data_IF_820013719992
#
_entry.id   IF_820013719992
#
_cell.length_a   1.000
_cell.length_b   1.000
_cell.length_c   1.000
_cell.angle_alpha   90.00
_cell.angle_beta   90.00
_cell.angle_gamma   90.00
#
_symmetry.space_group_name_H-M   'P 1'
#
loop_
_entity.id
_entity.type
_entity.pdbx_description
1 polymer ?
#
# COMPACT_ATOMS: atom_id res chain seq x y z
N UNK A 1 60.82 35.39 13.12
CA UNK A 1 60.24 33.68 13.56
C UNK A 1 59.18 33.65 13.27
N UNK A 2 58.70 33.75 11.72
CA UNK A 2 57.04 33.73 11.45
C UNK A 2 55.97 32.48 12.44
N UNK A 3 55.33 33.06 12.73
CA UNK A 3 54.55 32.08 13.90
C UNK A 3 53.77 31.24 12.90
N UNK A 4 54.54 29.89 12.72
CA UNK A 4 54.18 29.19 11.83
C UNK A 4 53.04 28.26 12.62
N UNK A 5 52.61 28.46 13.79
CA UNK A 5 51.12 28.06 14.62
C UNK A 5 50.09 28.47 13.88
N UNK A 6 49.94 29.97 13.62
CA UNK A 6 48.98 30.88 13.56
C UNK A 6 48.45 30.51 11.81
N UNK A 7 49.89 30.08 11.15
CA UNK A 7 49.42 29.43 9.74
C UNK A 7 48.75 28.28 9.89
N UNK A 8 48.89 27.37 9.97
CA UNK A 8 48.61 26.29 10.36
C UNK A 8 47.46 26.51 10.87
N UNK A 9 46.96 26.97 12.35
CA UNK A 9 45.71 27.32 12.36
C UNK A 9 44.68 27.92 11.47
N UNK A 10 45.23 29.13 10.81
CA UNK A 10 44.59 29.64 9.57
C UNK A 10 44.24 28.57 8.70
N UNK A 11 44.81 28.03 8.05
CA UNK A 11 44.96 26.79 6.88
C UNK A 11 43.89 25.74 7.57
N UNK A 12 43.63 24.97 8.69
CA UNK A 12 42.54 24.36 9.65
C UNK A 12 41.40 24.84 9.78
N UNK A 13 41.18 26.14 9.61
CA UNK A 13 40.17 26.95 9.68
C UNK A 13 39.44 27.28 8.14
N UNK A 14 40.22 27.69 7.35
CA UNK A 14 39.87 27.28 5.94
C UNK A 14 39.43 25.94 5.14
N UNK A 15 40.06 25.09 5.80
CA UNK A 15 39.35 23.44 5.48
C UNK A 15 38.00 23.37 6.39
N UNK A 16 38.23 23.80 7.59
CA UNK A 16 37.00 23.41 8.29
C UNK A 16 35.52 24.29 7.60
N UNK A 17 36.27 25.59 7.14
CA UNK A 17 34.87 26.52 6.67
C UNK A 17 34.48 25.53 5.46
N UNK A 18 35.04 25.18 4.50
CA UNK A 18 35.03 24.78 3.52
C UNK A 18 34.67 22.78 3.26
N UNK A 19 34.57 22.10 4.40
CA UNK A 19 33.80 21.04 4.76
C UNK A 19 31.73 21.75 5.13
N UNK A 20 32.00 22.66 6.17
CA UNK A 20 30.98 22.83 6.35
C UNK A 20 30.08 24.14 5.28
N UNK A 21 30.66 24.08 4.24
CA UNK A 21 30.21 24.47 2.90
C UNK A 21 29.64 23.59 2.15
N UNK A 22 30.62 22.82 1.89
CA UNK A 22 29.80 21.44 1.45
C UNK A 22 28.67 20.66 2.12
N UNK A 23 28.83 20.07 3.32
CA UNK A 23 27.89 19.83 4.24
C UNK A 23 26.43 20.40 4.07
N UNK A 24 26.74 22.09 4.27
CA UNK A 24 25.51 22.83 3.96
C UNK A 24 24.61 22.94 3.01
N UNK A 25 25.03 22.73 1.51
CA UNK A 25 24.57 22.22 0.41
C UNK A 25 23.66 21.12 0.75
N UNK A 26 24.92 20.02 0.91
CA UNK A 26 24.18 18.51 1.17
C UNK A 26 22.86 18.58 1.99
N UNK A 27 22.31 19.35 3.17
CA UNK A 27 21.60 19.61 4.21
C UNK A 27 20.38 19.78 3.23
N UNK A 28 20.64 21.54 2.39
CA UNK A 28 19.92 22.13 1.68
C UNK A 28 19.21 21.16 0.63
N UNK A 29 20.15 19.92 0.04
CA UNK A 29 19.29 19.48 -0.85
C UNK A 29 18.51 18.54 -0.20
N UNK A 30 19.02 17.64 0.74
CA UNK A 30 17.87 16.75 1.28
C UNK A 30 17.06 17.04 1.83
N UNK A 31 16.68 18.38 2.25
CA UNK A 31 15.48 18.85 2.67
C UNK A 31 14.44 19.41 1.71
N UNK A 32 15.02 20.12 0.46
CA UNK A 32 14.63 20.38 -0.80
C UNK A 32 13.74 18.87 -1.03
N UNK A 33 14.28 17.47 -0.95
CA UNK A 33 14.23 16.11 -1.34
C UNK A 33 12.90 15.58 -0.69
N UNK A 34 13.25 16.18 0.83
CA UNK A 34 12.20 15.81 1.91
C UNK A 34 10.79 16.52 1.52
N UNK A 35 10.94 17.64 1.37
CA UNK A 35 9.91 18.49 1.42
C UNK A 35 8.44 17.76 -0.14
N UNK A 36 9.74 17.42 -0.92
CA UNK A 36 9.14 16.92 -2.58
C UNK A 36 8.06 15.45 -2.14
N UNK A 37 9.02 15.08 -1.45
CA UNK A 37 8.48 13.31 -0.67
C UNK A 37 7.01 13.72 0.35
N UNK A 38 7.03 14.86 1.21
CA UNK A 38 6.05 14.96 1.81
C UNK A 38 5.17 15.26 0.82
N UNK A 39 4.75 16.22 -0.19
CA UNK A 39 3.98 16.32 -1.00
C UNK A 39 3.24 15.17 -1.53
N UNK A 40 4.17 14.22 -2.37
CA UNK A 40 3.67 13.37 -3.24
C UNK A 40 2.95 12.00 -1.90
N UNK A 41 3.89 12.11 -0.66
CA UNK A 41 3.15 11.13 0.50
C UNK A 41 1.24 12.06 0.94
N UNK A 42 1.29 13.37 0.97
CA UNK A 42 -0.21 13.72 1.26
C UNK A 42 -1.04 13.59 -0.11
N UNK A 43 -0.36 13.91 -1.54
CA UNK A 43 -1.35 13.70 -2.68
C UNK A 43 -2.05 11.73 -2.47
N UNK A 44 -0.79 10.98 -2.36
CA UNK A 44 -1.05 9.38 -2.29
C UNK A 44 -2.33 9.25 -1.07
N UNK A 45 -2.26 10.00 0.38
CA UNK A 45 -3.02 10.13 1.04
C UNK A 45 -4.40 10.11 0.30
N UNK A 46 -4.59 11.53 0.29
CA UNK A 46 -5.86 12.04 -0.57
C UNK A 46 -6.42 10.82 -1.55
N UNK A 47 -5.46 10.41 -2.42
CA UNK A 47 -6.23 9.47 -3.26
C UNK A 47 -6.71 8.05 -2.76
N UNK A 48 -6.17 7.73 -1.64
CA UNK A 48 -6.30 6.48 -0.66
C UNK A 48 -7.62 6.59 -0.20
N UNK A 49 -7.84 7.98 0.51
CA UNK A 49 -8.94 8.19 1.13
C UNK A 49 -10.20 8.63 0.28
N UNK A 50 -10.17 8.95 -0.78
CA UNK A 50 -11.13 9.37 -2.06
C UNK A 50 -11.73 7.13 -2.53
N UNK A 51 -10.56 6.55 -2.72
CA UNK A 51 -11.13 4.99 -3.41
C UNK A 51 -11.46 4.82 -2.60
N UNK A 52 -10.92 4.72 -0.68
CA UNK A 52 -11.62 4.17 0.72
C UNK A 52 -13.22 4.70 0.65
N UNK A 53 -13.76 6.11 0.26
CA UNK A 53 -14.94 6.56 0.27
C UNK A 53 -15.80 5.77 -0.38
N UNK A 54 -15.15 6.01 -2.35
CA UNK A 54 -15.81 5.18 -3.44
C UNK A 54 -16.10 3.62 -3.12
N UNK A 55 -15.37 2.96 -2.45
CA UNK A 55 -15.39 1.73 -2.02
C UNK A 55 -16.08 0.98 -1.23
N UNK A 56 -16.43 2.12 0.45
CA UNK A 56 -17.77 2.13 0.99
C UNK A 56 -19.10 2.84 0.48
N UNK A 57 -19.01 3.64 -0.49
CA UNK A 57 -20.21 4.08 -1.04
C UNK A 57 -20.83 2.70 -2.01
N UNK A 58 -20.35 2.12 -2.80
CA UNK A 58 -20.76 1.01 -3.66
C UNK A 58 -20.44 -0.43 -2.51
N UNK A 59 -20.24 -0.48 -1.55
CA UNK A 59 -20.87 -1.49 -0.59
C UNK A 59 -22.31 -1.51 -0.34
N UNK A 60 -22.82 0.53 0.37
CA UNK A 60 -23.78 0.88 0.89
C UNK A 60 -24.97 0.24 -0.61
N UNK A 61 -24.82 0.49 -1.20
CA UNK A 61 -25.41 0.34 -2.72
C UNK A 61 -25.75 -0.40 -3.48
N UNK A 62 -25.15 -1.68 -3.45
CA UNK A 62 -25.33 -3.08 -3.57
C UNK A 62 -26.76 -2.63 -4.48
N UNK A 63 -27.32 -3.32 -5.40
CA UNK A 63 -28.80 -3.57 -6.18
C UNK A 63 -29.49 -4.68 -5.09
N UNK A 64 -30.24 -4.88 -5.02
CA UNK A 64 -31.09 -5.50 -4.33
C UNK A 64 -30.87 -6.99 -4.65
N UNK A 65 -30.84 -6.93 -6.48
CA UNK A 65 -31.07 -8.28 -7.19
C UNK A 65 -29.75 -9.37 -7.27
N UNK A 66 -29.29 -8.44 -6.98
CA UNK A 66 -27.26 -9.06 -7.10
C UNK A 66 -27.12 -9.61 -5.76
N UNK A 67 -26.38 -11.01 -5.86
CA UNK A 67 -26.35 -11.97 -4.79
C UNK A 67 -25.08 -10.76 -3.54
N UNK A 68 -25.33 -10.80 -2.05
CA UNK A 68 -25.01 -10.34 -1.41
C UNK A 68 -23.16 -10.79 -0.98
N UNK A 69 -22.29 -9.62 -1.50
CA UNK A 69 -21.23 -10.37 -1.20
C UNK A 69 -20.89 -10.98 0.20
N UNK A 70 -20.58 -12.25 0.50
CA UNK A 70 -19.93 -13.05 1.08
C UNK A 70 -18.88 -12.42 2.18
N UNK A 71 -19.53 -12.66 3.36
CA UNK A 71 -18.38 -11.95 4.62
C UNK A 71 -16.78 -12.20 4.19
N UNK A 72 -16.58 -13.22 3.41
CA UNK A 72 -15.19 -13.47 3.10
C UNK A 72 -14.36 -12.28 2.31
N UNK A 73 -14.97 -11.72 1.50
CA UNK A 73 -14.81 -10.72 0.60
C UNK A 73 -14.46 -9.24 1.35
N UNK A 74 -15.13 -8.91 2.51
CA UNK A 74 -14.72 -7.83 3.22
C UNK A 74 -13.97 -7.89 3.86
N UNK A 75 -12.74 -8.45 3.23
CA UNK A 75 -11.41 -7.60 3.88
C UNK A 75 -11.06 -6.54 3.96
N UNK A 76 -11.45 -5.44 4.59
CA UNK A 76 -11.27 -4.41 5.43
C UNK A 76 -10.27 -4.99 6.25
N UNK A 77 -9.25 -3.92 6.17
CA UNK A 77 -8.37 -4.06 7.10
C UNK A 77 -8.22 -3.65 7.93
N UNK A 78 -8.91 -4.16 9.17
CA UNK A 78 -9.01 -3.89 10.07
C UNK A 78 -7.57 -4.17 10.97
N UNK A 79 -6.66 -3.27 10.98
CA UNK A 79 -5.96 -3.27 12.01
C UNK A 79 -6.17 -3.74 13.46
N UNK A 80 -5.82 -5.02 14.09
CA UNK A 80 -5.98 -5.50 15.09
C UNK A 80 -5.26 -6.40 14.82
N UNK A 81 -3.72 -6.27 14.63
CA UNK A 81 -2.38 -7.50 15.39
C UNK A 81 -3.10 -8.04 16.43
N UNK A 82 -3.25 -9.40 16.17
CA UNK A 82 -3.04 -10.27 17.40
C UNK A 82 -2.55 -11.57 16.73
N UNK A 83 -1.56 -12.43 17.00
CA UNK A 83 -0.80 -13.70 16.84
C UNK A 83 -1.76 -14.38 16.96
N UNK A 84 -2.60 -15.70 16.46
CA UNK A 84 -1.73 -17.01 16.44
C UNK A 84 -2.48 -17.94 15.62
N UNK A 85 -1.49 -17.94 14.71
CA UNK A 85 -0.84 -19.78 13.79
C UNK A 85 -1.74 -20.34 14.87
N UNK A 86 -2.75 -21.45 13.95
CA UNK A 86 -2.58 -22.62 14.00
C UNK A 86 -3.62 -23.14 12.27
N UNK A 87 -2.95 -23.36 11.83
CA UNK A 87 -3.10 -24.51 11.13
C UNK A 87 -4.23 -25.78 11.85
N UNK A 88 -5.00 -26.14 10.77
CA UNK A 88 -5.97 -27.25 10.87
C UNK A 88 -7.37 -27.30 9.99
N UNK A 89 -7.28 -27.77 9.18
CA UNK A 89 -8.29 -28.24 8.08
C UNK A 89 -9.78 -28.77 8.87
N UNK A 90 -10.32 -28.35 8.86
CA UNK A 90 -11.95 -29.17 9.26
C UNK A 90 -12.73 -30.04 8.64
N UNK A 91 -12.63 -31.33 8.39
CA UNK A 91 -13.34 -32.34 8.12
C UNK A 91 -14.74 -32.17 8.00
N UNK A 92 -15.31 -32.40 6.71
CA UNK A 92 -16.73 -31.84 6.21
C UNK A 92 -17.79 -32.77 7.69
N UNK A 93 -19.03 -31.81 8.61
CA UNK A 93 -19.88 -32.06 8.95
C UNK A 93 -21.20 -31.80 8.55
N UNK A 94 -21.89 -32.34 7.49
CA UNK A 94 -23.67 -32.59 7.83
C UNK A 94 -24.10 -31.41 7.54
N UNK A 95 -25.12 -31.10 6.17
CA UNK A 95 -26.04 -30.06 6.36
C UNK A 95 -27.79 -30.37 6.40
N UNK A 96 -28.34 -29.61 7.29
CA UNK A 96 -29.57 -29.56 7.42
C UNK A 96 -30.48 -29.78 5.76
N UNK A 97 -31.72 -30.02 5.23
CA UNK A 97 -32.07 -30.14 3.95
C UNK A 97 -32.89 -28.58 3.85
N UNK A 98 -32.39 -27.55 2.86
CA UNK A 98 -32.77 -27.19 1.81
C UNK A 98 -33.31 -27.35 0.57
N UNK A 99 -34.66 -27.01 -0.08
CA UNK A 99 -35.28 -27.17 -1.05
C UNK A 99 -33.95 -27.87 -2.33
N UNK A 100 -34.19 -28.37 -3.04
CA UNK A 100 -33.53 -28.72 -4.23
C UNK A 100 -33.77 -27.80 -5.40
N UNK A 101 -33.21 -26.84 -5.36
CA UNK A 101 -33.36 -25.86 -6.63
C UNK A 101 -32.46 -26.66 -7.47
N UNK A 102 -33.13 -27.19 -9.00
CA UNK A 102 -32.34 -27.39 -10.05
C UNK A 102 -31.79 -25.86 -10.44
N UNK A 103 -30.02 -26.14 -10.11
CA UNK A 103 -29.26 -25.10 -10.69
C UNK A 103 -29.18 -25.80 -12.32
N UNK A 104 -29.76 -25.39 -13.03
CA UNK A 104 -28.85 -25.51 -14.70
C UNK A 104 -27.43 -25.00 -14.77
N UNK A 105 -26.61 -25.70 -14.15
CA UNK A 105 -24.89 -25.45 -14.48
C UNK A 105 -24.88 -25.44 -15.79
N UNK A 106 -24.64 -24.34 -16.43
CA UNK A 106 -24.17 -24.04 -18.08
C UNK A 106 -22.59 -24.08 -17.50
N UNK A 107 -21.78 -25.21 -18.75
CA UNK A 107 -20.69 -25.36 -18.89
C UNK A 107 -19.67 -24.21 -18.96
N UNK A 108 -18.76 -23.79 -18.62
CA UNK A 108 -17.97 -22.41 -18.32
C UNK A 108 -17.15 -22.55 -20.03
N UNK A 109 -17.43 -22.31 -20.97
CA UNK A 109 -16.81 -21.91 -22.57
C UNK A 109 -15.00 -22.23 -21.96
N UNK A 110 -14.35 -23.11 -22.46
CA UNK A 110 -12.84 -23.13 -21.85
C UNK A 110 -12.12 -22.40 -23.03
N UNK A 111 -11.03 -21.73 -22.77
CA UNK A 111 -9.99 -20.57 -23.43
C UNK A 111 -9.74 -21.22 -24.52
N UNK A 112 -9.59 -22.20 -25.10
CA UNK A 112 -10.15 -23.11 -26.40
C UNK A 112 -11.08 -22.96 -27.47
N UNK A 113 -12.00 -22.81 -26.90
CA UNK A 113 -12.98 -22.69 -28.03
C UNK A 113 -13.35 -21.05 -28.24
N UNK A 114 -12.30 -20.24 -27.50
CA UNK A 114 -12.55 -18.88 -28.03
C UNK A 114 -11.38 -18.67 -28.98
N UNK A 115 -10.72 -19.50 -29.39
CA UNK A 115 -9.31 -18.91 -30.48
C UNK A 115 -10.19 -19.25 -32.08
N UNK A 116 -11.49 -19.34 -31.96
CA UNK A 116 -11.76 -19.48 -33.25
C UNK A 116 -13.03 -18.77 -33.18
N UNK A 117 -12.93 -17.38 -32.79
CA UNK A 117 -14.01 -16.59 -32.82
C UNK A 117 -13.37 -15.03 -33.90
N UNK A 118 -14.02 -14.70 -34.82
CA UNK A 118 -13.10 -14.46 -35.97
C UNK A 118 -13.15 -12.89 -34.97
#
# INVERSE_FOLDING_TARGET
>A
GEDNSLKALLHKIGKDMFLLNDLLDKMETEVNQQEKKKHLLKELQQAAERDLKEAEHLLEHIPSYLPKPTQECVAVPTVKREEQTKEAEPEAAKKPAKKERVIKEIALLTAEEFKGVP
#
